data_IF_899255798725
#
_entry.id   IF_899255798725
#
_cell.length_a   1.000
_cell.length_b   1.000
_cell.length_c   1.000
_cell.angle_alpha   90.00
_cell.angle_beta   90.00
_cell.angle_gamma   90.00
#
_symmetry.space_group_name_H-M   'P 1'
#
loop_
_entity.id
_entity.type
_entity.pdbx_description
1 polymer ?
#
# COMPACT_ATOMS: atom_id res chain seq x y z
N UNK A 1 -8.21 -4.76 10.86
CA UNK A 1 -6.49 -5.27 10.28
C UNK A 1 -6.65 -6.53 9.49
N UNK A 2 -6.23 -6.10 8.17
CA UNK A 2 -6.12 -7.65 6.92
C UNK A 2 -5.15 -7.80 7.77
N UNK A 3 -5.60 -9.32 7.25
CA UNK A 3 -4.51 -10.29 7.20
C UNK A 3 -3.40 -10.71 5.64
N UNK A 4 -2.52 -10.89 6.01
CA UNK A 4 -1.32 -11.13 4.54
C UNK A 4 -2.35 -12.25 3.76
N UNK A 5 -3.59 -13.16 3.50
CA UNK A 5 -4.13 -13.71 2.63
C UNK A 5 -5.32 -12.82 2.25
N UNK A 6 -5.88 -12.01 3.10
CA UNK A 6 -6.93 -10.44 2.34
C UNK A 6 -5.86 -9.95 1.46
N UNK A 7 -4.84 -9.04 2.36
CA UNK A 7 -3.96 -8.16 1.25
C UNK A 7 -3.44 -8.70 -0.24
N UNK A 8 -3.12 -9.80 -0.14
CA UNK A 8 -2.77 -11.10 -1.32
C UNK A 8 -4.33 -10.88 -2.36
N UNK A 9 -5.38 -11.40 -1.35
CA UNK A 9 -6.61 -11.34 -2.44
C UNK A 9 -7.14 -9.92 -3.10
N UNK A 10 -6.84 -8.98 -2.28
CA UNK A 10 -6.88 -7.28 -2.71
C UNK A 10 -6.32 -7.01 -4.25
N UNK A 11 -4.47 -7.25 -3.71
CA UNK A 11 -3.67 -6.72 -4.94
C UNK A 11 -3.65 -7.83 -6.31
N UNK A 12 -4.15 -9.02 -6.03
CA UNK A 12 -4.98 -9.93 -7.32
C UNK A 12 -5.96 -9.30 -7.70
N UNK A 13 -7.00 -9.26 -7.12
CA UNK A 13 -7.93 -8.07 -7.66
C UNK A 13 -7.61 -6.78 -8.75
N UNK A 14 -6.47 -6.13 -8.11
CA UNK A 14 -5.91 -5.02 -8.83
C UNK A 14 -5.46 -5.40 -10.31
N UNK A 15 -4.68 -6.59 -9.77
CA UNK A 15 -3.67 -7.46 -10.67
C UNK A 15 -4.49 -7.72 -12.28
N UNK A 16 -5.34 -8.27 -11.62
CA UNK A 16 -6.55 -8.78 -12.65
C UNK A 16 -7.72 -7.89 -13.53
N UNK A 17 -7.87 -6.61 -12.24
CA UNK A 17 -8.13 -5.03 -13.32
C UNK A 17 -7.23 -4.47 -14.06
N UNK A 18 -6.11 -4.70 -13.76
CA UNK A 18 -4.75 -4.20 -14.88
C UNK A 18 -4.51 -5.07 -15.90
N UNK A 19 -5.27 -6.56 -15.53
CA UNK A 19 -4.81 -7.30 -16.97
C UNK A 19 -5.68 -7.23 -17.81
N UNK A 20 -6.91 -6.31 -18.12
CA UNK A 20 -7.87 -6.24 -19.34
C UNK A 20 -7.51 -6.66 -20.76
N UNK A 21 -6.66 -5.86 -21.47
CA UNK A 21 -6.24 -6.23 -22.64
C UNK A 21 -4.84 -6.80 -22.82
N UNK A 22 -4.42 -7.44 -21.80
CA UNK A 22 -2.77 -8.11 -22.09
C UNK A 22 -2.83 -9.04 -22.05
N UNK A 23 -2.11 -9.79 -22.81
CA UNK A 23 -1.63 -10.68 -23.40
C UNK A 23 -0.74 -11.42 -22.09
N UNK A 24 -0.27 -11.65 -21.43
CA UNK A 24 0.46 -11.24 -20.49
C UNK A 24 0.04 -12.33 -18.95
N UNK A 25 -0.01 -13.29 -18.73
CA UNK A 25 -0.12 -13.74 -17.48
C UNK A 25 0.67 -13.08 -16.22
N UNK A 26 -0.33 -12.66 -15.82
CA UNK A 26 0.35 -11.50 -14.65
C UNK A 26 -0.07 -12.10 -12.94
N UNK A 27 1.01 -12.29 -12.57
CA UNK A 27 0.95 -12.99 -10.80
C UNK A 27 2.16 -11.85 -9.88
N UNK A 28 1.85 -12.31 -8.81
CA UNK A 28 2.49 -11.54 -7.56
C UNK A 28 4.28 -12.44 -7.59
N UNK A 29 5.37 -11.92 -7.57
CA UNK A 29 6.11 -12.48 -7.79
C UNK A 29 7.20 -12.63 -6.84
N UNK A 30 6.90 -11.35 -5.60
CA UNK A 30 7.68 -11.46 -5.01
C UNK A 30 6.64 -10.69 -3.19
N UNK A 31 7.07 -11.07 -2.02
CA UNK A 31 6.49 -10.27 -0.63
C UNK A 31 7.21 -10.06 -0.17
N UNK A 32 7.43 -8.68 0.29
CA UNK A 32 8.10 -7.81 2.04
C UNK A 32 7.34 -7.42 2.51
N UNK A 33 7.36 -8.33 3.98
CA UNK A 33 6.68 -7.58 5.17
C UNK A 33 7.08 -6.53 5.66
N UNK A 34 6.54 -5.69 5.69
CA UNK A 34 6.97 -4.36 6.30
C UNK A 34 6.45 -4.45 8.19
N UNK A 35 7.02 -3.60 8.99
CA UNK A 35 6.17 -3.50 10.57
C UNK A 35 4.47 -2.78 10.18
N UNK A 36 3.89 -2.32 9.13
CA UNK A 36 2.59 -1.69 8.82
C UNK A 36 1.87 -2.61 7.98
N UNK A 37 2.54 -3.51 7.80
CA UNK A 37 1.88 -4.12 6.55
C UNK A 37 2.96 -4.88 5.13
N UNK A 38 2.77 -4.75 4.01
CA UNK A 38 3.49 -5.74 2.96
C UNK A 38 3.72 -4.65 1.81
N UNK A 39 4.57 -5.26 1.22
CA UNK A 39 5.05 -4.83 -0.44
C UNK A 39 4.77 -5.95 -1.47
N UNK A 40 4.20 -6.20 -2.23
CA UNK A 40 3.86 -6.80 -3.62
C UNK A 40 4.37 -6.53 -4.57
N UNK A 41 4.73 -7.45 -5.23
CA UNK A 41 5.98 -7.06 -6.38
C UNK A 41 5.38 -7.87 -7.60
N UNK A 42 4.99 -7.13 -8.53
CA UNK A 42 3.89 -8.01 -9.30
C UNK A 42 4.48 -8.14 -10.58
N UNK A 43 3.97 -8.61 -11.97
CA UNK A 43 4.47 -8.57 -13.47
C UNK A 43 4.26 -10.03 -14.03
N UNK A 44 4.74 -10.06 -15.12
CA UNK A 44 4.44 -10.93 -16.04
C UNK A 44 5.06 -12.09 -16.03
N UNK A 45 4.81 -13.10 -15.79
CA UNK A 45 5.47 -14.54 -15.48
C UNK A 45 6.51 -14.79 -16.56
N UNK A 46 6.66 -14.34 -17.81
CA UNK A 46 7.38 -14.17 -18.46
C UNK A 46 8.64 -13.81 -18.52
N UNK A 47 8.94 -12.56 -17.34
CA UNK A 47 9.52 -11.40 -17.21
C UNK A 47 10.40 -11.77 -16.01
N UNK A 48 9.90 -12.54 -15.36
CA UNK A 48 10.32 -13.40 -13.71
C UNK A 48 11.62 -14.65 -14.42
N UNK A 49 11.26 -15.42 -15.11
CA UNK A 49 12.12 -16.55 -15.73
C UNK A 49 13.68 -16.06 -16.46
N UNK A 50 13.55 -14.98 -17.41
CA UNK A 50 14.47 -14.52 -18.38
C UNK A 50 15.53 -13.69 -17.58
N UNK A 51 15.26 -12.85 -16.94
CA UNK A 51 15.96 -11.85 -16.03
C UNK A 51 15.86 -10.67 -17.41
N UNK A 52 15.23 -10.33 -17.82
CA UNK A 52 14.71 -9.34 -19.16
C UNK A 52 13.94 -8.62 -18.39
N UNK A 53 14.68 -7.04 -19.27
CA UNK A 53 13.53 -5.87 -18.99
C UNK A 53 12.14 -5.90 -18.61
N UNK A 54 11.36 -5.50 -17.59
CA UNK A 54 10.27 -6.31 -17.93
C UNK A 54 9.60 -5.33 -19.10
N UNK A 55 8.96 -6.22 -19.76
CA UNK A 55 7.87 -5.52 -20.90
C UNK A 55 6.42 -4.95 -20.47
N UNK A 56 6.20 -5.18 -19.08
CA UNK A 56 4.99 -4.17 -18.65
C UNK A 56 5.73 -3.01 -18.29
N UNK A 57 4.64 -1.61 -18.80
CA UNK A 57 5.42 -0.61 -17.89
C UNK A 57 4.16 -0.48 -17.24
N UNK A 58 4.38 0.46 -15.98
CA UNK A 58 3.27 0.78 -14.57
C UNK A 58 2.84 -0.15 -13.74
N UNK A 59 4.33 -1.56 -13.73
CA UNK A 59 3.85 -2.46 -12.93
C UNK A 59 4.76 -1.89 -11.82
N UNK A 60 4.45 -0.83 -11.34
CA UNK A 60 5.03 -0.80 -9.93
C UNK A 60 4.26 -1.78 -8.43
N UNK A 61 5.23 -2.06 -7.99
CA UNK A 61 4.30 -2.91 -6.31
C UNK A 61 3.18 -2.25 -5.84
N UNK A 62 2.45 -2.92 -5.20
CA UNK A 62 1.41 -2.83 -4.49
C UNK A 62 1.90 -2.29 -2.82
N UNK A 63 1.76 -1.53 -2.19
CA UNK A 63 2.21 -1.10 -0.80
C UNK A 63 0.72 -1.26 -0.01
N UNK A 64 0.69 -2.84 1.01
CA UNK A 64 -0.83 -2.45 1.52
C UNK A 64 -0.60 -2.45 2.99
N UNK A 65 -1.36 -1.19 3.68
CA UNK A 65 -1.07 -0.92 5.14
C UNK A 65 -2.47 -1.85 5.63
N UNK A 66 -1.71 -2.80 6.84
CA UNK A 66 -2.44 -3.29 7.38
C UNK A 66 -3.87 -2.79 8.52
N UNK A 67 -3.21 -2.03 8.92
CA UNK A 67 -3.62 -1.20 10.13
C UNK A 67 -4.57 0.17 9.42
N UNK A 68 -4.34 0.48 8.50
CA UNK A 68 -5.75 1.37 7.73
C UNK A 68 -6.15 0.61 6.77
N UNK A 69 -6.03 -0.43 6.76
CA UNK A 69 -6.67 -1.54 5.51
C UNK A 69 -6.48 -0.69 4.11
N UNK A 70 -5.70 -0.17 3.61
CA UNK A 70 -5.19 1.04 2.61
C UNK A 70 -4.28 0.28 1.62
N UNK A 71 -4.93 -0.02 0.43
CA UNK A 71 -3.76 -0.42 -0.71
C UNK A 71 -3.50 0.71 -1.58
N UNK A 72 -1.91 0.96 -2.04
CA UNK A 72 -1.73 1.89 -2.86
C UNK A 72 -0.84 1.06 -3.40
N UNK A 73 -1.08 2.24 -4.86
CA UNK A 73 -0.42 1.79 -5.76
C UNK A 73 0.91 2.72 -6.16
N UNK A 74 1.96 1.90 -6.08
CA UNK A 74 3.40 2.89 -6.23
C UNK A 74 3.85 2.79 -7.60
N UNK A 75 4.38 4.40 -7.86
CA UNK A 75 4.77 4.60 -9.04
C UNK A 75 6.18 3.99 -9.51
N UNK A 76 6.48 3.04 -11.19
CA UNK A 76 7.84 2.76 -11.73
C UNK A 76 8.66 4.01 -11.47
N UNK A 77 8.30 5.26 -11.67
CA UNK A 77 8.95 6.60 -12.09
C UNK A 77 10.08 6.78 -10.79
N UNK A 78 10.10 6.07 -9.35
CA UNK A 78 11.02 6.44 -8.21
C UNK A 78 10.95 5.03 -7.35
N UNK A 79 12.00 4.86 -6.85
CA UNK A 79 12.74 4.05 -5.72
C UNK A 79 11.44 3.14 -4.66
N UNK A 80 11.18 2.25 -4.97
CA UNK A 80 10.10 1.71 -3.48
C UNK A 80 10.64 1.87 -2.29
N UNK A 81 12.02 1.79 -2.15
CA UNK A 81 12.14 2.36 -0.48
C UNK A 81 11.94 3.51 -0.03
N UNK A 82 11.88 4.84 -1.19
CA UNK A 82 11.62 5.93 -0.87
C UNK A 82 10.41 6.28 -0.68
N UNK A 83 9.07 5.38 -1.68
CA UNK A 83 7.96 5.43 -1.63
C UNK A 83 7.45 4.82 -0.24
N UNK A 84 7.69 3.87 0.45
CA UNK A 84 7.95 3.53 1.50
C UNK A 84 8.23 4.61 2.74
N UNK A 85 9.40 4.77 2.84
CA UNK A 85 9.57 5.62 3.66
C UNK A 85 9.05 6.84 3.64
N UNK A 86 8.44 7.52 2.81
CA UNK A 86 7.47 8.64 2.31
C UNK A 86 6.23 8.45 2.99
N UNK A 87 5.74 7.10 2.81
CA UNK A 87 4.37 6.90 2.91
C UNK A 87 4.32 6.67 4.72
N UNK A 88 5.08 5.69 5.45
CA UNK A 88 5.81 5.71 6.50
C UNK A 88 5.82 7.08 7.81
N UNK A 89 6.41 7.95 7.02
CA UNK A 89 6.27 9.51 7.58
C UNK A 89 5.22 10.07 7.52
N UNK A 90 4.47 9.89 6.55
CA UNK A 90 2.74 10.50 7.00
C UNK A 90 1.88 9.48 7.37
N UNK A 91 2.24 8.31 8.23
CA UNK A 91 1.43 7.37 8.57
C UNK A 91 1.62 7.75 10.18
N UNK A 92 3.00 8.20 10.69
CA UNK A 92 3.61 8.56 12.19
C UNK A 92 2.77 10.17 12.07
N UNK A 93 2.68 11.29 10.59
CA UNK A 93 1.98 12.33 11.00
C UNK A 93 0.33 11.81 11.60
N UNK A 94 -0.21 11.60 10.68
CA UNK A 94 -1.50 10.77 11.04
C UNK A 94 -1.88 10.35 12.25
N UNK A 95 -0.99 9.50 13.07
CA UNK A 95 -1.09 8.91 14.88
C UNK A 95 -1.04 10.24 15.05
N UNK A 96 -0.05 11.06 15.46
CA UNK A 96 0.30 12.06 16.06
C UNK A 96 -0.88 12.96 16.25
N UNK A 97 -0.91 13.55 15.09
CA UNK A 97 -2.46 13.75 14.92
C UNK A 97 -3.80 14.00 15.46
N UNK A 98 -4.08 12.45 15.36
CA UNK A 98 -5.21 11.73 15.94
C UNK A 98 -5.11 12.03 17.25
N UNK A 99 -3.69 11.75 18.09
CA UNK A 99 -3.37 11.63 19.51
C UNK A 99 -2.99 13.40 19.85
N UNK A 100 -3.25 14.72 19.09
CA UNK A 100 -3.13 15.87 19.96
C UNK A 100 -5.12 16.62 19.77
N UNK A 101 -5.70 15.69 18.59
CA UNK A 101 -7.21 16.25 18.78
C UNK A 101 -7.66 16.43 20.35
N UNK A 102 -7.77 17.98 20.69
CA UNK A 102 -8.52 18.16 21.73
C UNK A 102 -9.71 17.22 21.68
N UNK A 103 -9.93 16.56 22.74
CA UNK A 103 -11.53 16.36 23.60
C UNK A 103 -12.44 17.22 23.68
N UNK A 104 -13.63 17.28 22.32
CA UNK A 104 -14.47 18.40 22.68
C UNK A 104 -15.24 18.97 23.68
N UNK A 105 -14.87 17.64 25.10
CA UNK A 105 -15.96 17.36 26.05
C UNK A 105 -15.95 18.33 27.42
N UNK A 106 -15.05 18.97 27.07
CA UNK A 106 -13.97 20.21 28.29
C UNK A 106 -14.64 21.54 28.18
N UNK A 107 -15.52 21.96 27.28
CA UNK A 107 -15.61 23.42 27.23
C UNK A 107 -17.23 23.65 28.08
N UNK A 108 -16.97 24.47 28.96
CA UNK A 108 -18.27 25.03 29.34
C UNK A 108 -19.16 24.50 30.59
N UNK A 109 -18.72 24.13 31.77
CA UNK A 109 -20.15 25.02 32.80
C UNK A 109 -18.73 25.96 33.19
N UNK A 110 -19.08 26.96 33.31
CA UNK A 110 -19.19 28.31 34.24
C UNK A 110 -20.48 28.70 34.36
N UNK A 111 -20.02 28.30 35.80
CA UNK A 111 -21.26 29.02 36.45
C UNK A 111 -21.48 30.39 35.95
N UNK A 112 -22.42 31.19 36.40
CA UNK A 112 -23.25 32.54 36.47
C UNK A 112 -24.17 32.35 38.21
N UNK A 113 -23.96 33.44 38.28
CA UNK A 113 -24.89 33.10 39.75
C UNK A 113 -26.22 33.63 39.85
#
# INVERSE_FOLDING_TARGET
>A
MLTEEEARRLVLAEINDARGDVEYDLQILRVEALSFGWIFYWGAVCDAQNGRRPRLGGNGPFLVDRENERLIRTATSAPVTRQVADYERRLRREAHARNVAPDPTHASVDERP
#
